data_IF_309704584989
#
_entry.id   IF_309704584989
#
_cell.length_a   1.000
_cell.length_b   1.000
_cell.length_c   1.000
_cell.angle_alpha   90.00
_cell.angle_beta   90.00
_cell.angle_gamma   90.00
#
_symmetry.space_group_name_H-M   'P 1'
#
loop_
_entity.id
_entity.type
_entity.pdbx_description
1 polymer ?
#
# COMPACT_ATOMS: atom_id res chain seq x y z
N UNK A 1 -4.25 -20.84 -8.91
CA UNK A 1 -4.80 -20.05 -8.06
C UNK A 1 -3.85 -19.68 -6.64
N UNK A 2 -3.61 -18.30 -6.93
CA UNK A 2 -2.60 -17.58 -5.80
C UNK A 2 -3.62 -16.83 -4.41
N UNK A 3 -4.68 -17.40 -4.16
CA UNK A 3 -5.29 -17.16 -2.98
C UNK A 3 -4.73 -16.95 -1.51
N UNK A 4 -3.51 -17.83 -1.85
CA UNK A 4 -3.35 -18.53 -0.27
C UNK A 4 -4.16 -19.83 0.15
N UNK A 5 -3.77 -20.34 1.09
CA UNK A 5 -5.28 -21.18 2.10
C UNK A 5 -5.33 -20.42 3.08
N UNK A 6 -7.15 -20.68 3.22
CA UNK A 6 -8.04 -20.04 4.06
C UNK A 6 -8.32 -21.50 5.15
N UNK A 7 -8.98 -20.88 6.11
CA UNK A 7 -9.46 -21.71 6.93
C UNK A 7 -10.47 -21.48 7.43
N UNK A 8 -11.64 -22.55 7.61
CA UNK A 8 -12.65 -22.05 8.01
C UNK A 8 -13.12 -21.23 9.20
N UNK A 9 -13.71 -20.08 9.59
CA UNK A 9 -13.31 -19.41 10.89
C UNK A 9 -12.78 -20.14 12.27
N UNK A 10 -11.81 -20.36 12.25
CA UNK A 10 -11.31 -20.83 13.68
C UNK A 10 -11.41 -19.68 14.82
N UNK A 11 -11.47 -20.21 16.07
CA UNK A 11 -11.56 -19.56 17.64
C UNK A 11 -10.87 -18.54 16.83
N UNK A 12 -12.00 -17.54 17.25
CA UNK A 12 -11.27 -15.63 17.01
C UNK A 12 -10.40 -15.16 18.38
N UNK A 13 -10.62 -16.41 19.18
CA UNK A 13 -9.74 -15.96 20.69
C UNK A 13 -8.00 -16.15 20.57
N UNK A 14 -7.94 -16.67 19.30
CA UNK A 14 -6.13 -17.24 19.15
C UNK A 14 -5.65 -16.22 17.70
N UNK A 15 -6.53 -15.50 16.48
CA UNK A 15 -5.90 -14.86 15.95
C UNK A 15 -7.01 -13.59 15.43
N UNK A 16 -7.87 -13.22 16.43
CA UNK A 16 -8.47 -11.62 16.17
C UNK A 16 -8.73 -11.06 15.06
N UNK A 17 -8.93 -12.28 14.09
CA UNK A 17 -8.77 -11.41 12.72
C UNK A 17 -9.72 -12.95 11.98
N UNK A 18 -10.09 -12.77 10.57
CA UNK A 18 -11.02 -13.58 10.24
C UNK A 18 -10.15 -14.30 9.27
N UNK A 19 -10.14 -15.38 9.19
CA UNK A 19 -8.83 -16.60 8.53
C UNK A 19 -9.63 -16.93 7.38
N UNK A 20 -11.20 -16.44 7.23
CA UNK A 20 -11.85 -17.12 5.56
C UNK A 20 -11.23 -16.02 4.69
N UNK A 21 -11.52 -14.78 5.04
CA UNK A 21 -11.38 -13.38 4.50
C UNK A 21 -9.86 -13.93 3.55
N UNK A 22 -9.87 -13.56 2.38
CA UNK A 22 -9.21 -13.66 1.12
C UNK A 22 -8.64 -13.04 0.50
N UNK A 23 -7.40 -12.75 0.65
CA UNK A 23 -6.42 -12.11 -0.01
C UNK A 23 -5.34 -12.35 -1.26
N UNK A 24 -3.71 -12.36 -0.55
CA UNK A 24 -2.64 -12.72 -1.37
C UNK A 24 -1.94 -12.78 -0.19
N UNK A 25 -1.18 -13.97 -0.32
CA UNK A 25 -0.18 -14.71 0.55
C UNK A 25 1.20 -13.91 -0.66
N UNK A 26 2.66 -14.35 0.38
CA UNK A 26 3.87 -13.69 0.24
C UNK A 26 4.54 -15.29 -0.59
N UNK A 27 3.84 -16.60 -0.38
CA UNK A 27 4.01 -17.78 -0.87
C UNK A 27 2.84 -18.18 -1.32
N UNK A 28 2.91 -18.88 -2.39
CA UNK A 28 1.68 -19.50 -3.25
C UNK A 28 1.11 -20.80 -1.64
N UNK A 29 0.27 -21.02 -2.12
CA UNK A 29 -0.71 -22.04 -0.79
C UNK A 29 -0.20 -21.73 0.88
N UNK A 30 0.06 -20.52 1.17
CA UNK A 30 0.01 -20.01 3.11
C UNK A 30 -0.51 -18.34 3.01
N UNK A 31 -0.41 -18.14 4.10
CA UNK A 31 -1.44 -17.29 4.88
C UNK A 31 -1.57 -15.73 3.89
N UNK A 32 -3.24 -14.99 3.92
CA UNK A 32 -3.01 -13.81 3.35
C UNK A 32 -2.38 -12.87 4.27
N UNK A 33 -1.92 -12.14 3.92
CA UNK A 33 -0.78 -10.57 4.30
C UNK A 33 -1.42 -9.13 3.98
N UNK A 34 -1.42 -8.43 4.75
CA UNK A 34 -1.60 -6.97 4.58
C UNK A 34 -0.90 -6.09 3.22
N UNK A 35 0.80 -6.70 3.36
CA UNK A 35 1.29 -5.74 2.88
C UNK A 35 1.07 -6.20 1.13
N UNK A 36 1.46 -7.89 0.81
CA UNK A 36 1.11 -9.05 -0.16
C UNK A 36 -0.50 -8.12 -1.23
N UNK A 37 -1.35 -8.19 -0.08
CA UNK A 37 -2.86 -8.32 -0.92
C UNK A 37 -3.04 -6.51 -1.33
N UNK A 38 -2.66 -5.42 0.09
CA UNK A 38 -2.55 -4.32 -0.55
C UNK A 38 -1.51 -3.73 -2.05
N UNK A 39 -0.95 -4.25 -2.27
CA UNK A 39 -0.04 -4.25 -3.52
C UNK A 39 -0.75 -4.80 -4.78
N UNK A 40 -0.64 -6.20 -4.43
CA UNK A 40 -1.88 -6.73 -5.45
C UNK A 40 -2.70 -6.06 -5.73
N UNK A 41 -3.59 -5.42 -4.96
CA UNK A 41 -4.89 -4.51 -5.52
C UNK A 41 -4.19 -3.33 -5.55
N UNK A 42 -2.98 -2.44 -5.77
CA UNK A 42 -2.76 -1.33 -5.99
C UNK A 42 -2.37 -1.67 -7.77
N UNK A 43 -1.88 -2.87 -7.79
CA UNK A 43 -1.49 -3.19 -9.48
C UNK A 43 -2.53 -3.61 -10.14
N UNK A 44 -3.39 -4.46 -9.70
CA UNK A 44 -4.40 -3.94 -10.60
C UNK A 44 -5.11 -2.77 -10.77
N UNK A 45 -5.65 -2.06 -10.21
CA UNK A 45 -6.11 -0.79 -10.42
C UNK A 45 -5.51 -0.02 -11.20
N UNK A 46 -4.37 -0.04 -11.17
CA UNK A 46 -2.92 0.91 -11.91
C UNK A 46 -3.50 0.35 -13.15
N UNK A 47 -3.04 -1.34 -13.57
CA UNK A 47 -3.37 -1.34 -14.72
C UNK A 47 -5.17 -1.38 -15.17
N UNK A 48 -5.76 -0.53 -14.87
CA UNK A 48 -7.22 -0.43 -15.15
C UNK A 48 -7.93 -1.16 -14.67
N UNK A 49 -7.58 -2.22 -13.88
CA UNK A 49 -8.73 -3.44 -13.66
C UNK A 49 -9.47 -2.43 -12.17
N UNK A 50 -10.01 -2.72 -11.95
CA UNK A 50 -10.76 -1.90 -10.55
C UNK A 50 -12.21 -2.67 -10.36
N UNK A 51 -12.60 -3.49 -11.09
CA UNK A 51 -14.09 -4.00 -10.93
C UNK A 51 -14.15 -5.97 -10.77
N UNK A 52 -12.52 -6.04 -10.89
CA UNK A 52 -12.33 -7.77 -10.48
C UNK A 52 -12.61 -8.55 -9.27
N UNK A 53 -13.45 -9.39 -9.13
CA UNK A 53 -14.07 -9.83 -7.52
C UNK A 53 -12.86 -9.61 -6.23
N UNK A 54 -11.48 -10.34 -7.12
CA UNK A 54 -10.77 -10.34 -5.94
C UNK A 54 -10.13 -8.70 -5.55
N UNK A 55 -10.47 -7.96 -5.77
CA UNK A 55 -9.97 -6.94 -5.39
C UNK A 55 -11.12 -6.54 -4.13
N UNK A 56 -12.71 -6.86 -4.44
CA UNK A 56 -13.35 -6.52 -2.69
C UNK A 56 -13.07 -7.29 -2.45
N UNK A 57 -12.93 -9.00 -2.48
CA UNK A 57 -12.04 -9.65 -1.61
C UNK A 57 -11.17 -9.17 -0.49
N UNK A 58 -9.63 -8.80 -1.42
CA UNK A 58 -8.73 -8.13 -1.11
C UNK A 58 -8.84 -6.79 -0.02
N UNK A 59 -9.87 -5.72 -0.13
CA UNK A 59 -10.33 -4.86 0.26
C UNK A 59 -11.16 -5.16 1.96
N UNK A 60 -12.09 -6.73 1.86
CA UNK A 60 -12.45 -6.48 3.26
C UNK A 60 -11.81 -7.33 3.96
N UNK A 61 -10.31 -7.96 3.18
CA UNK A 61 -9.46 -8.58 4.00
C UNK A 61 -8.46 -7.73 4.58
N UNK A 62 -8.26 -6.49 4.12
CA UNK A 62 -7.94 -5.18 4.30
C UNK A 62 -8.35 -4.51 5.70
N UNK A 63 -9.67 -4.52 5.58
CA UNK A 63 -10.72 -3.93 6.48
C UNK A 63 -10.75 -4.11 7.73
N UNK A 64 -10.46 -5.99 7.59
CA UNK A 64 -10.57 -6.72 9.36
C UNK A 64 -9.71 -6.82 9.77
N UNK A 65 -8.20 -6.66 9.54
CA UNK A 65 -6.91 -6.38 9.72
C UNK A 65 -6.64 -5.13 10.02
N UNK A 66 -7.24 -3.94 10.17
CA UNK A 66 -6.70 -2.79 10.77
C UNK A 66 -7.27 -2.58 12.18
N UNK A 67 -6.01 -2.58 12.78
CA UNK A 67 -6.41 -2.33 14.25
C UNK A 67 -7.22 -2.00 14.46
N UNK A 68 -7.94 -1.89 16.15
CA UNK A 68 -8.42 -1.12 16.53
C UNK A 68 -8.62 0.23 16.84
N UNK A 69 -7.51 0.60 17.40
CA UNK A 69 -6.52 2.35 17.55
C UNK A 69 -6.49 2.94 16.00
N UNK A 70 -6.38 2.16 15.20
CA UNK A 70 -5.67 2.61 13.55
C UNK A 70 -4.59 1.88 13.19
N UNK A 71 -4.40 1.77 12.02
CA UNK A 71 -2.80 1.38 11.40
C UNK A 71 -3.36 -0.17 11.06
N UNK A 72 -2.09 -0.56 10.44
CA UNK A 72 -1.76 -1.90 10.21
C UNK A 72 -0.24 -2.07 10.64
N UNK A 73 -0.11 -3.83 10.66
CA UNK A 73 0.75 -4.92 11.16
C UNK A 73 1.38 -5.29 9.78
N UNK A 74 1.92 -6.19 9.62
CA UNK A 74 2.42 -7.46 8.79
C UNK A 74 0.79 -7.79 8.35
N UNK A 75 -0.02 -8.24 9.09
CA UNK A 75 -1.32 -8.84 9.18
C UNK A 75 -1.43 -9.53 10.79
N UNK A 76 -1.03 -9.41 11.52
CA UNK A 76 -1.60 -10.30 13.26
C UNK A 76 -1.66 -9.47 14.08
N UNK A 77 -3.16 -9.82 14.01
CA UNK A 77 -4.04 -8.53 14.99
C UNK A 77 -3.56 -9.13 16.71
N UNK A 78 -3.00 -10.13 17.10
CA UNK A 78 -2.53 -10.83 17.87
C UNK A 78 -1.42 -11.91 18.00
N UNK A 79 -0.03 -11.46 18.77
CA UNK A 79 1.06 -13.03 19.10
C UNK A 79 1.09 -12.66 20.51
N UNK A 80 0.58 -14.41 20.89
CA UNK A 80 0.96 -14.65 22.25
C UNK A 80 0.18 -13.49 23.39
N UNK A 81 -0.95 -12.91 23.04
CA UNK A 81 -2.13 -12.24 23.98
C UNK A 81 -1.45 -10.66 23.90
N UNK A 82 -0.46 -10.35 22.71
CA UNK A 82 -0.30 -8.65 22.73
C UNK A 82 -0.59 -8.36 21.60
N UNK A 83 -1.20 -7.27 21.38
CA UNK A 83 -1.51 -6.73 20.18
C UNK A 83 -0.27 -6.01 19.73
N UNK A 84 -0.01 -6.14 18.08
CA UNK A 84 1.03 -5.93 17.74
C UNK A 84 0.96 -4.39 17.06
N UNK A 85 1.89 -3.45 17.64
CA UNK A 85 1.73 -2.00 17.24
C UNK A 85 1.63 -1.76 15.73
N UNK A 86 0.79 -1.18 15.00
CA UNK A 86 0.59 -0.64 13.81
C UNK A 86 2.40 -0.27 13.61
N UNK A 87 2.39 -0.72 12.16
CA UNK A 87 4.24 -0.34 11.46
C UNK A 87 3.53 0.72 10.31
N UNK A 88 4.17 2.04 10.07
CA UNK A 88 3.67 2.92 9.17
C UNK A 88 3.95 2.43 7.77
N UNK A 89 4.69 1.97 7.49
CA UNK A 89 4.76 1.43 6.40
C UNK A 89 3.52 0.46 6.09
N UNK A 90 2.63 -0.76 6.26
CA UNK A 90 1.90 -1.69 6.08
C UNK A 90 1.26 -0.51 6.07
N UNK A 91 0.78 0.35 7.16
CA UNK A 91 -0.40 1.37 7.24
C UNK A 91 -0.61 2.00 5.59
N UNK A 92 0.57 2.71 5.43
CA UNK A 92 0.81 3.39 4.45
C UNK A 92 0.59 2.61 3.00
N UNK A 93 0.89 1.53 3.21
CA UNK A 93 0.68 0.82 1.88
C UNK A 93 -0.99 0.45 1.82
N UNK A 94 -1.50 -0.34 2.82
CA UNK A 94 -2.84 -0.38 3.35
C UNK A 94 -3.76 0.46 2.63
N UNK A 95 -3.75 2.17 3.08
CA UNK A 95 -3.99 3.02 3.01
C UNK A 95 -3.97 3.31 1.44
N UNK A 96 -2.68 3.01 0.75
CA UNK A 96 -3.11 3.48 -0.79
C UNK A 96 -3.68 2.56 -1.43
N UNK A 97 -3.76 1.23 -1.29
CA UNK A 97 -4.80 -0.19 -1.96
C UNK A 97 -6.05 0.64 -1.19
N UNK A 98 -6.56 1.14 -0.70
CA UNK A 98 -8.08 1.60 0.16
C UNK A 98 -8.62 2.51 -1.03
N UNK A 99 -7.81 3.85 -0.88
CA UNK A 99 -8.40 4.65 -1.06
C UNK A 99 -9.01 4.50 -2.42
N UNK A 100 -10.02 5.59 -3.03
CA UNK A 100 -11.22 5.32 -3.90
C UNK A 100 -11.85 4.05 -3.98
N UNK A 101 -11.70 3.31 -3.16
CA UNK A 101 -13.00 2.05 -2.86
C UNK A 101 -13.29 1.81 -1.28
N UNK A 102 -12.68 2.64 -0.72
CA UNK A 102 -13.11 2.58 0.81
C UNK A 102 -13.35 4.15 1.23
N UNK A 103 -14.91 3.61 2.08
CA UNK A 103 -15.34 5.35 2.79
C UNK A 103 -13.83 5.68 3.97
N UNK A 104 -13.73 6.93 4.00
CA UNK A 104 -12.71 7.87 4.64
C UNK A 104 -13.45 7.63 6.28
N UNK A 105 -14.30 7.62 6.65
CA UNK A 105 -14.68 7.30 7.91
C UNK A 105 -14.43 5.80 8.72
N UNK A 106 -14.05 4.64 7.59
CA UNK A 106 -13.85 3.59 7.82
C UNK A 106 -11.97 3.54 8.10
N UNK A 107 -11.46 4.50 7.80
CA UNK A 107 -9.98 4.48 7.99
C UNK A 107 -9.12 5.57 8.87
N UNK A 108 -10.00 6.39 9.01
CA UNK A 108 -9.99 8.02 9.87
C UNK A 108 -8.98 7.69 10.98
N UNK A 109 -8.99 6.94 12.18
CA UNK A 109 -7.79 6.04 12.80
C UNK A 109 -6.86 5.83 12.59
N UNK A 110 -6.85 5.40 11.26
CA UNK A 110 -5.21 4.76 10.96
C UNK A 110 -4.76 6.12 9.61
N UNK A 111 -5.29 7.13 9.34
CA UNK A 111 -5.13 8.31 8.89
C UNK A 111 -4.28 9.01 9.85
N UNK A 112 -5.02 9.49 10.98
CA UNK A 112 -4.72 10.19 12.05
C UNK A 112 -3.30 9.28 12.53
N UNK A 113 -3.31 8.20 13.05
CA UNK A 113 -1.89 7.07 13.29
C UNK A 113 -0.90 7.67 12.20
N UNK A 114 -1.32 7.88 10.74
CA UNK A 114 -0.01 7.99 10.06
C UNK A 114 0.22 9.22 9.80
N UNK A 115 -0.34 10.69 10.15
CA UNK A 115 -0.10 11.81 10.50
C UNK A 115 0.96 12.16 11.30
N UNK A 116 0.21 11.26 12.69
CA UNK A 116 1.63 11.77 13.98
C UNK A 116 2.60 11.15 13.69
N UNK A 117 2.95 9.70 13.24
CA UNK A 117 3.95 9.28 13.11
C UNK A 117 5.18 10.00 11.76
N UNK A 118 4.42 10.42 10.95
CA UNK A 118 5.26 11.14 9.78
C UNK A 118 6.63 11.73 10.37
N UNK A 119 6.15 13.26 11.06
CA UNK A 119 7.51 13.78 11.70
C UNK A 119 8.47 13.15 11.96
N UNK A 120 8.68 11.64 12.47
CA UNK A 120 9.29 11.07 12.85
C UNK A 120 9.96 9.83 11.51
N UNK A 121 9.77 10.04 11.05
CA UNK A 121 9.88 8.76 10.17
C UNK A 121 11.23 9.38 8.55
N UNK A 122 12.36 8.65 8.81
CA UNK A 122 13.73 9.09 8.32
C UNK A 122 13.59 7.76 7.28
N UNK A 123 13.34 6.44 7.74
CA UNK A 123 14.01 5.41 6.83
C UNK A 123 12.79 5.71 5.35
N UNK A 124 13.75 5.51 4.13
CA UNK A 124 12.68 5.76 2.77
C UNK A 124 11.56 4.73 2.37
N UNK A 125 11.66 3.90 2.83
CA UNK A 125 10.72 2.42 3.12
C UNK A 125 9.60 3.46 3.39
N UNK A 126 9.43 3.36 4.91
CA UNK A 126 8.33 4.03 5.38
C UNK A 126 7.97 5.03 5.25
N UNK A 127 8.65 6.06 5.25
CA UNK A 127 8.25 7.63 4.91
C UNK A 127 7.98 7.84 3.63
N UNK A 128 8.45 6.73 2.64
CA UNK A 128 7.88 6.96 1.18
C UNK A 128 6.37 6.15 0.90
N UNK A 129 5.99 5.20 1.65
CA UNK A 129 4.84 4.50 1.79
C UNK A 129 3.64 5.19 2.64
N UNK A 130 4.19 6.03 3.77
CA UNK A 130 2.83 7.13 4.59
C UNK A 130 2.76 8.29 3.44
N UNK A 131 4.05 8.70 2.97
CA UNK A 131 3.87 9.97 2.12
C UNK A 131 2.91 9.40 0.96
N UNK A 132 2.94 8.10 0.75
CA UNK A 132 1.98 7.82 -1.04
C UNK A 132 0.53 7.05 -0.24
N UNK A 133 0.58 7.17 0.56
CA UNK A 133 -0.70 6.56 1.66
C UNK A 133 -1.59 8.13 1.62
N UNK A 134 -1.04 8.83 2.44
CA UNK A 134 -1.66 9.91 2.95
C UNK A 134 -2.04 10.83 1.43
N UNK A 135 -1.08 11.18 0.61
CA UNK A 135 -1.30 11.58 -0.66
C UNK A 135 -2.32 10.93 -0.90
N UNK A 136 -2.44 9.78 -1.04
CA UNK A 136 -3.93 9.08 -1.96
C UNK A 136 -5.32 9.37 -1.56
N UNK A 137 -5.01 9.91 -0.10
CA UNK A 137 -6.49 10.47 0.51
C UNK A 137 -6.61 12.11 0.78
N UNK A 138 -5.80 12.64 0.28
CA UNK A 138 -5.28 14.29 -0.02
C UNK A 138 -5.06 14.64 1.04
N UNK A 139 -3.94 13.89 1.99
CA UNK A 139 -3.59 14.48 3.00
C UNK A 139 -2.11 14.71 3.33
N UNK A 140 -1.46 14.57 2.23
CA UNK A 140 -0.49 15.01 2.27
C UNK A 140 0.55 16.17 2.60
N UNK A 141 1.44 16.13 3.76
CA UNK A 141 1.52 17.54 4.28
C UNK A 141 2.31 18.55 3.15
N UNK A 142 2.16 19.88 3.68
CA UNK A 142 2.86 20.79 2.77
C UNK A 142 4.30 20.98 2.94
N UNK A 143 4.81 19.87 4.10
CA UNK A 143 6.52 20.12 3.99
C UNK A 143 7.12 18.97 3.54
N UNK A 144 6.34 18.34 2.90
CA UNK A 144 6.70 17.14 2.28
C UNK A 144 8.18 16.79 1.53
N UNK A 145 8.60 18.20 1.19
CA UNK A 145 10.03 18.36 0.50
C UNK A 145 10.90 18.13 1.48
N UNK A 146 11.04 18.98 2.37
CA UNK A 146 11.90 18.72 3.26
C UNK A 146 12.30 17.17 4.02
N UNK A 147 11.13 16.94 4.28
CA UNK A 147 11.13 15.86 4.88
C UNK A 147 11.64 14.37 3.91
N UNK A 148 11.57 14.68 2.81
CA UNK A 148 12.50 13.74 1.96
C UNK A 148 13.89 14.15 1.80
N UNK A 149 14.10 15.52 1.64
CA UNK A 149 15.16 15.86 1.43
C UNK A 149 15.94 14.95 2.74
N UNK A 150 15.51 15.28 4.38
CA UNK A 150 16.01 15.15 5.30
C UNK A 150 16.18 13.53 5.15
N UNK A 151 15.45 12.46 5.00
CA UNK A 151 15.61 11.03 4.74
C UNK A 151 16.90 11.11 3.30
N UNK A 152 16.84 11.36 2.62
CA UNK A 152 17.54 11.27 1.99
C UNK A 152 19.04 11.95 2.20
N UNK A 153 19.52 12.85 2.98
CA UNK A 153 20.64 13.23 3.63
C UNK A 153 20.95 12.20 4.31
N UNK A 154 20.54 11.60 5.32
CA UNK A 154 21.01 10.71 6.11
C UNK A 154 21.77 9.40 5.83
N UNK A 155 21.79 9.06 4.35
CA UNK A 155 22.59 8.08 3.02
C UNK A 155 24.55 8.73 3.86
N UNK A 156 24.34 9.97 4.09
CA UNK A 156 25.57 10.58 3.92
C UNK A 156 26.48 9.76 4.96
N UNK A 157 25.51 9.66 6.17
CA UNK A 157 25.97 9.35 7.71
C UNK A 157 25.70 7.31 7.59
N UNK A 158 24.52 6.84 6.60
CA UNK A 158 24.53 5.49 6.62
C UNK A 158 24.76 4.79 5.85
N UNK A 159 25.32 5.30 4.76
CA UNK A 159 25.92 5.14 3.52
C UNK A 159 24.33 4.76 2.26
N UNK A 160 24.68 4.60 1.35
CA UNK A 160 24.05 4.80 0.31
C UNK A 160 22.64 3.73 0.02
N UNK A 161 21.54 4.13 0.52
CA UNK A 161 19.99 3.28 0.26
C UNK A 161 20.13 2.68 -0.85
N UNK A 162 19.73 1.58 -0.85
CA UNK A 162 19.41 0.26 -1.82
C UNK A 162 18.14 1.35 -3.18
N UNK A 163 18.68 0.91 -4.46
CA UNK A 163 17.38 1.59 -5.65
C UNK A 163 16.32 1.41 -5.04
N UNK A 164 15.88 0.65 -4.60
CA UNK A 164 13.86 0.58 -4.51
C UNK A 164 13.86 1.46 -3.24
N UNK A 165 14.76 1.68 -1.92
CA UNK A 165 14.12 2.92 -1.26
C UNK A 165 14.27 3.96 -2.10
N UNK A 166 15.26 4.45 -2.62
CA UNK A 166 14.90 5.53 -3.55
C UNK A 166 14.22 5.92 -4.59
N UNK A 167 13.99 4.89 -5.40
CA UNK A 167 12.86 4.63 -6.18
C UNK A 167 11.08 4.89 -5.52
N UNK A 168 11.18 4.54 -4.22
CA UNK A 168 10.13 4.53 -3.92
C UNK A 168 10.16 5.83 -3.08
N UNK A 169 11.22 6.75 -2.18
CA UNK A 169 11.05 7.88 -2.10
C UNK A 169 10.66 8.84 -3.22
N UNK A 170 11.52 8.56 -4.67
CA UNK A 170 11.18 9.83 -5.73
C UNK A 170 9.70 8.95 -6.13
N UNK A 171 9.32 8.02 -6.22
CA UNK A 171 7.95 8.37 -6.62
C UNK A 171 7.07 8.90 -5.32
N UNK A 172 6.83 9.14 -4.29
CA UNK A 172 6.70 9.71 -3.05
C UNK A 172 6.94 10.98 -3.35
N UNK A 173 8.02 11.36 -3.83
CA UNK A 173 8.33 13.10 -4.10
C UNK A 173 6.93 13.49 -5.36
N UNK A 174 7.21 12.74 -6.39
CA UNK A 174 6.72 13.09 -8.09
C UNK A 174 4.83 12.35 -8.16
N UNK A 175 4.65 11.62 -6.60
CA UNK A 175 2.81 10.95 -6.79
C UNK A 175 2.40 11.79 -5.86
N UNK A 176 2.10 13.22 -5.62
CA UNK A 176 1.03 13.96 -4.74
C UNK A 176 -0.02 13.75 -4.22
N UNK A 177 -0.79 13.05 -4.96
CA UNK A 177 -1.86 12.31 -4.72
C UNK A 177 -1.79 10.77 -4.59
N UNK A 178 -0.92 10.21 -3.95
CA UNK A 178 -0.96 8.66 -4.07
C UNK A 178 -0.50 8.31 -5.50
N UNK A 179 0.52 6.90 -5.34
CA UNK A 179 1.20 5.94 -6.58
C UNK A 179 -0.04 6.04 -7.70
N UNK A 180 -0.85 6.24 -7.74
CA UNK A 180 -1.84 5.99 -8.67
C UNK A 180 -1.93 7.30 -9.74
N UNK A 181 -1.97 8.63 -8.93
CA UNK A 181 -1.60 9.55 -9.68
C UNK A 181 0.07 9.57 -10.68
N UNK A 182 0.88 8.56 -10.67
CA UNK A 182 1.85 8.83 -11.29
C UNK A 182 1.96 7.68 -11.95
N UNK A 183 1.09 6.52 -11.82
CA UNK A 183 0.80 5.22 -12.65
C UNK A 183 -0.12 5.79 -13.68
N UNK A 184 -1.02 6.62 -13.33
CA UNK A 184 -2.12 6.79 -14.68
C UNK A 184 -1.50 7.95 -16.10
N UNK A 185 -0.35 8.13 -15.91
CA UNK A 185 0.25 9.33 -16.99
C UNK A 185 1.10 8.34 -17.98
N UNK A 186 0.57 7.57 -19.13
CA UNK A 186 0.77 7.56 -20.68
C UNK A 186 -0.23 6.45 -21.11
N UNK A 187 -0.98 7.26 -21.68
CA UNK A 187 -1.39 6.14 -22.78
C UNK A 187 0.01 6.21 -24.20
N UNK A 188 -0.29 4.43 -23.77
CA UNK A 188 0.50 3.59 -24.62
C UNK A 188 0.06 4.55 -26.13
N UNK A 189 1.26 5.58 -26.63
CA UNK A 189 1.30 5.76 -27.73
C UNK A 189 0.85 4.21 -28.99
N UNK A 190 -0.40 4.28 -29.28
CA UNK A 190 -0.13 2.96 -30.41
C UNK A 190 0.24 3.36 -31.46
N UNK A 191 1.73 3.00 -31.78
CA UNK A 191 1.94 3.40 -33.42
C UNK A 191 1.76 2.39 -34.19
N UNK A 192 0.62 3.83 -34.96
CA UNK A 192 0.16 3.43 -35.93
C UNK A 192 1.06 2.71 -37.36
N UNK A 193 1.82 1.46 -37.56
CA UNK A 193 1.92 1.07 -38.81
C UNK A 193 1.83 2.13 -39.85
N UNK A 194 2.67 2.88 -40.73
CA UNK A 194 1.99 3.24 -41.70
C UNK A 194 2.40 2.35 -42.58
N UNK A 195 1.86 1.98 -43.33
CA UNK A 195 1.72 0.74 -44.06
C UNK A 195 1.74 1.50 -45.06
N UNK A 196 2.88 1.56 -46.25
CA UNK A 196 3.44 1.61 -47.42
C UNK A 196 2.51 1.19 -48.68
N UNK A 197 1.71 1.67 -49.00
CA UNK A 197 0.90 1.39 -50.10
C UNK A 197 2.07 2.12 -51.52
N UNK A 198 2.64 1.07 -52.09
CA UNK A 198 3.18 1.01 -53.27
C UNK A 198 2.51 1.12 -54.64
N UNK A 199 2.80 2.26 -55.57
CA UNK A 199 1.88 1.84 -56.82
C UNK A 199 1.82 0.92 -57.44
N UNK A 200 0.27 0.99 -58.37
CA UNK A 200 0.42 0.30 -59.32
C UNK A 200 -0.63 1.26 -59.94
#
# INVERSE_FOLDING_TARGET
NFSGHHYPQGDTSIMAHDTSLVGWPWIADTHSWVIPTAIAITALQSSGITTHPRIAQGLSMLIDRQLPHGGWNSGNTLVFGKELLPLPECTGIALQALAGNTERPLVEHSLSYLLDQLPHLRTPISLGWALLGLGAWGLRPAQTESIIRESLALQNRHGSYAIPSLALLLCAAQAPQGLHSFLRTRPLETTASTTHGNKS
#
